data_IF_805710097649
#
_entry.id   IF_805710097649
#
_cell.length_a   1.000
_cell.length_b   1.000
_cell.length_c   1.000
_cell.angle_alpha   90.00
_cell.angle_beta   90.00
_cell.angle_gamma   90.00
#
_symmetry.space_group_name_H-M   'P 1'
#
loop_
_entity.id
_entity.type
_entity.pdbx_description
1 polymer ?
#
# COMPACT_ATOMS: atom_id res chain seq x y z
N UNK A 1 -7.76 -10.42 13.87
CA UNK A 1 -7.14 -8.96 14.44
C UNK A 1 -7.57 -8.45 12.90
N UNK A 2 -8.02 -7.17 13.30
CA UNK A 2 -7.49 -5.83 11.68
C UNK A 2 -6.20 -5.98 11.58
N UNK A 3 -5.64 -6.66 9.99
CA UNK A 3 -4.75 -6.40 9.93
C UNK A 3 -4.00 -5.51 8.86
N UNK A 4 -4.69 -4.63 8.51
CA UNK A 4 -4.82 -3.61 7.35
C UNK A 4 -4.53 -2.41 8.63
N UNK A 5 -3.33 -1.27 8.26
CA UNK A 5 -3.58 0.05 8.89
C UNK A 5 -4.37 1.04 8.32
N UNK A 6 -5.09 1.40 9.43
CA UNK A 6 -6.05 2.73 8.76
C UNK A 6 -5.67 4.04 8.32
N UNK A 7 -6.06 4.23 7.24
CA UNK A 7 -5.48 5.48 6.62
C UNK A 7 -5.67 6.90 7.52
N UNK A 8 -6.38 7.04 8.51
CA UNK A 8 -5.41 7.97 9.78
C UNK A 8 -4.48 7.66 10.08
N UNK A 9 -3.46 6.50 10.35
CA UNK A 9 -2.63 6.08 11.00
C UNK A 9 -1.24 6.00 9.89
N UNK A 10 -2.09 6.43 8.59
CA UNK A 10 -0.80 6.69 7.35
C UNK A 10 -0.19 7.69 7.38
N UNK A 11 1.15 7.92 7.31
CA UNK A 11 1.75 9.23 6.89
C UNK A 11 0.74 9.60 5.35
N UNK A 12 0.51 10.71 5.23
CA UNK A 12 -0.26 11.25 3.90
C UNK A 12 1.05 12.61 3.28
N UNK A 13 0.89 12.32 2.23
CA UNK A 13 1.77 13.53 1.09
C UNK A 13 0.82 13.45 0.22
N UNK A 14 0.38 15.12 -0.43
CA UNK A 14 -0.37 15.43 -1.25
C UNK A 14 0.52 15.11 -2.99
N UNK A 15 -0.30 14.86 -3.80
CA UNK A 15 -0.25 14.40 -4.96
C UNK A 15 0.74 15.39 -5.69
N UNK A 16 0.60 17.20 -5.33
CA UNK A 16 2.06 18.19 -5.57
C UNK A 16 2.91 18.09 -4.62
N UNK A 17 3.48 17.21 -3.69
CA UNK A 17 4.46 17.42 -3.05
C UNK A 17 5.82 16.69 -3.41
N UNK A 18 6.74 16.77 -2.84
CA UNK A 18 7.72 16.26 -3.53
C UNK A 18 8.31 14.83 -3.04
N UNK A 19 8.92 13.85 -3.76
CA UNK A 19 9.52 12.77 -3.29
C UNK A 19 10.73 12.86 -1.72
N UNK A 20 11.30 13.94 -1.91
CA UNK A 20 12.39 14.31 -0.49
C UNK A 20 10.78 14.55 0.61
N UNK A 21 10.22 15.22 0.37
CA UNK A 21 9.09 15.55 1.70
C UNK A 21 8.21 13.96 1.61
N UNK A 22 7.59 13.11 1.21
CA UNK A 22 7.23 11.92 1.29
C UNK A 22 8.30 11.35 2.05
N UNK A 23 9.44 10.70 1.67
CA UNK A 23 10.82 10.20 2.18
C UNK A 23 10.67 10.64 3.82
N UNK A 24 10.83 12.01 3.84
CA UNK A 24 11.02 12.62 4.96
C UNK A 24 9.76 11.94 5.74
N UNK A 25 8.44 12.37 5.57
CA UNK A 25 7.30 11.69 6.27
C UNK A 25 7.29 10.11 6.65
N UNK A 26 8.06 9.29 5.35
CA UNK A 26 8.21 8.02 6.29
C UNK A 26 8.92 7.86 7.39
N UNK A 27 10.22 8.46 6.94
CA UNK A 27 11.16 8.25 8.30
C UNK A 27 10.52 8.78 9.73
N UNK A 28 9.99 9.73 9.45
CA UNK A 28 9.63 10.98 11.03
C UNK A 28 8.44 10.16 11.43
N UNK A 29 7.42 9.52 10.64
CA UNK A 29 6.39 8.52 11.33
C UNK A 29 6.71 7.18 11.89
N UNK A 30 8.12 7.16 11.21
CA UNK A 30 8.47 5.33 11.50
C UNK A 30 7.50 4.56 10.70
N UNK A 31 7.14 4.60 9.99
CA UNK A 31 6.09 4.01 8.94
C UNK A 31 7.01 3.45 7.42
N UNK A 32 6.85 2.18 6.84
CA UNK A 32 7.44 2.03 5.85
C UNK A 32 6.51 1.92 4.77
N UNK A 33 5.73 2.82 4.71
CA UNK A 33 5.06 3.93 3.51
C UNK A 33 4.30 4.83 3.94
N UNK A 34 4.26 6.05 2.53
CA UNK A 34 3.61 7.02 2.90
C UNK A 34 2.31 6.78 1.86
N UNK A 35 1.32 7.29 1.96
CA UNK A 35 -0.03 7.54 1.09
C UNK A 35 0.22 8.58 0.29
N UNK A 36 -0.05 8.62 -0.81
CA UNK A 36 -0.29 9.90 -1.98
C UNK A 36 -1.42 10.11 -2.09
N UNK A 37 -1.87 11.27 -1.69
CA UNK A 37 -3.02 11.43 -1.63
C UNK A 37 -3.21 12.76 -2.84
N UNK A 38 -4.45 12.75 -3.77
CA UNK A 38 -4.46 12.94 -4.43
C UNK A 38 -6.12 13.63 -4.66
N UNK A 39 -6.96 15.01 -4.19
CA UNK A 39 -8.34 15.35 -4.17
C UNK A 39 -9.09 14.54 -5.46
N UNK A 40 -8.31 15.14 -6.45
CA UNK A 40 -9.19 14.97 -7.88
C UNK A 40 -9.23 13.46 -7.97
N UNK A 41 -8.61 12.51 -7.52
CA UNK A 41 -8.43 11.09 -8.03
C UNK A 41 -9.50 10.24 -6.78
N UNK A 42 -10.30 9.56 -7.17
CA UNK A 42 -11.45 7.98 -6.52
C UNK A 42 -10.33 7.25 -6.61
N UNK A 43 -10.10 6.30 -5.23
CA UNK A 43 -10.60 6.69 -3.92
C UNK A 43 -9.74 8.00 -3.15
N UNK A 44 -9.39 9.09 -3.61
CA UNK A 44 -8.36 9.95 -2.40
C UNK A 44 -6.97 9.49 -2.67
N UNK A 45 -6.55 8.49 -3.12
CA UNK A 45 -5.26 8.29 -3.11
C UNK A 45 -4.38 7.57 -4.41
N UNK A 46 -3.74 8.27 -4.80
CA UNK A 46 -3.05 8.53 -6.10
C UNK A 46 -2.46 6.46 -5.62
N UNK A 47 -1.46 6.26 -4.55
CA UNK A 47 -0.78 5.37 -4.83
C UNK A 47 0.02 5.56 -3.12
N UNK A 48 0.86 4.55 -3.14
CA UNK A 48 1.83 4.94 -1.90
C UNK A 48 3.44 4.93 -2.25
N UNK A 49 4.41 5.35 -1.69
CA UNK A 49 5.85 5.39 -1.72
C UNK A 49 5.88 4.42 -0.35
N UNK A 50 6.82 3.86 -0.78
CA UNK A 50 6.95 2.77 0.22
C UNK A 50 8.92 2.67 -0.07
N UNK A 51 9.83 1.81 0.51
CA UNK A 51 11.45 2.00 0.78
C UNK A 51 11.85 1.35 -0.13
N UNK A 52 11.07 0.04 -1.05
CA UNK A 52 11.41 -0.49 -2.12
C UNK A 52 11.15 0.84 -3.43
N UNK A 53 10.09 1.63 -3.60
CA UNK A 53 10.37 3.10 -4.22
C UNK A 53 11.33 4.01 -3.91
N UNK A 54 11.55 4.16 -2.70
CA UNK A 54 12.74 5.11 -2.21
C UNK A 54 13.92 4.27 -2.93
N UNK A 55 14.42 3.55 -3.14
CA UNK A 55 15.48 2.26 -3.36
C UNK A 55 15.72 2.15 -5.03
N UNK A 56 14.53 2.29 -5.47
CA UNK A 56 14.64 2.43 -6.65
C UNK A 56 15.09 3.84 -7.48
N UNK A 57 14.23 5.00 -6.79
CA UNK A 57 14.30 6.69 -7.13
C UNK A 57 15.91 6.71 -6.69
N UNK A 58 16.43 6.23 -5.66
CA UNK A 58 18.13 6.26 -5.76
C UNK A 58 18.85 6.02 -6.80
N UNK A 59 18.68 4.19 -7.22
CA UNK A 59 19.29 3.65 -8.44
C UNK A 59 19.00 4.50 -9.71
N UNK A 60 17.51 5.33 -9.98
CA UNK A 60 17.52 5.84 -10.72
C UNK A 60 17.91 7.00 -10.93
N UNK A 61 18.68 7.88 -9.89
CA UNK A 61 19.12 8.70 -9.68
C UNK A 61 18.31 10.17 -10.38
N UNK A 62 16.98 9.45 -9.48
CA UNK A 62 15.76 10.67 -9.46
C UNK A 62 16.16 11.66 -8.04
N UNK A 63 15.98 13.20 -9.05
CA UNK A 63 15.69 14.64 -7.94
C UNK A 63 14.79 14.05 -6.81
N UNK A 64 15.17 14.76 -5.57
CA UNK A 64 14.65 14.67 -4.50
C UNK A 64 13.04 15.88 -4.51
N UNK A 65 13.24 16.53 -4.93
CA UNK A 65 12.38 17.82 -5.85
C UNK A 65 11.33 17.65 -6.66
N UNK A 66 11.22 16.27 -7.18
CA UNK A 66 10.97 15.83 -7.92
C UNK A 66 9.30 15.22 -7.76
N UNK A 67 8.17 16.30 -8.44
CA UNK A 67 7.24 15.83 -7.75
C UNK A 67 6.68 14.35 -7.70
N UNK A 68 5.57 13.61 -6.64
CA UNK A 68 5.70 12.69 -5.91
C UNK A 68 4.35 12.25 -7.22
N UNK A 69 3.49 12.92 -7.46
CA UNK A 69 2.35 12.37 -8.05
C UNK A 69 2.74 12.54 -9.39
N UNK A 70 3.47 13.05 -10.25
CA UNK A 70 3.99 12.83 -11.49
C UNK A 70 5.37 11.68 -11.94
N UNK A 71 6.18 11.40 -10.63
CA UNK A 71 6.81 10.13 -10.59
C UNK A 71 5.58 8.76 -10.70
N UNK A 72 4.81 8.74 -9.52
CA UNK A 72 4.01 7.81 -9.39
C UNK A 72 3.52 7.40 -10.55
N UNK A 73 2.73 8.67 -11.98
CA UNK A 73 2.22 8.27 -12.47
C UNK A 73 3.16 7.61 -13.97
N UNK A 74 4.44 8.15 -14.02
CA UNK A 74 5.63 7.50 -14.82
C UNK A 74 5.76 6.10 -14.19
N UNK A 75 5.89 5.58 -13.42
CA UNK A 75 6.24 4.34 -13.07
C UNK A 75 5.09 3.39 -13.10
N UNK A 76 3.64 4.29 -12.78
CA UNK A 76 2.52 2.70 -12.85
C UNK A 76 2.39 2.28 -14.44
N UNK A 77 2.95 2.46 -15.75
CA UNK A 77 2.71 2.11 -16.70
C UNK A 77 3.09 0.24 -16.57
N UNK A 78 4.07 0.28 -15.30
CA UNK A 78 4.30 -1.07 -15.37
C UNK A 78 4.28 -1.69 -14.03
N UNK A 79 3.22 -1.24 -13.00
CA UNK A 79 2.25 -1.56 -11.98
C UNK A 79 1.02 -2.32 -12.22
N UNK A 80 1.08 -3.16 -11.96
CA UNK A 80 -0.87 -3.75 -11.76
C UNK A 80 -1.18 -3.09 -10.41
N UNK A 81 -3.05 -2.80 -10.44
CA UNK A 81 -3.54 -2.10 -9.13
C UNK A 81 -3.21 -2.99 -8.08
N UNK A 82 -2.65 -1.57 -7.62
CA UNK A 82 -1.91 -2.21 -6.25
C UNK A 82 -3.13 -1.97 -4.97
N UNK A 83 -4.09 -2.52 -5.32
CA UNK A 83 -5.68 -1.95 -4.70
C UNK A 83 -6.26 -2.99 -4.41
N UNK A 84 -6.57 -4.03 -3.13
CA UNK A 84 -7.25 -4.89 -2.99
C UNK A 84 -9.39 -3.99 -1.84
N UNK A 85 -9.98 -4.85 -2.03
CA UNK A 85 -11.36 -4.93 -1.58
C UNK A 85 -11.00 -5.31 0.04
N UNK A 86 -10.91 -4.61 0.83
CA UNK A 86 -12.19 -4.99 2.06
C UNK A 86 -12.33 -6.03 2.96
N UNK A 87 -13.24 -6.60 1.84
CA UNK A 87 -13.75 -7.95 1.53
C UNK A 87 -12.51 -9.15 1.29
N UNK A 88 -11.26 -8.60 0.46
CA UNK A 88 -10.80 -9.63 0.26
C UNK A 88 -10.10 -10.74 1.40
N UNK A 89 -9.93 -11.58 1.78
CA UNK A 89 -9.02 -12.93 2.37
C UNK A 89 -7.71 -12.38 2.31
N UNK A 90 -7.36 -12.84 3.51
CA UNK A 90 -5.89 -12.65 3.92
C UNK A 90 -4.67 -13.90 3.10
N UNK A 91 -5.27 -15.28 2.55
CA UNK A 91 -4.75 -15.67 2.09
C UNK A 91 -4.91 -14.97 -0.04
N UNK A 92 -5.97 -14.51 0.02
CA UNK A 92 -5.84 -14.02 -1.32
C UNK A 92 -4.57 -12.52 -1.54
N UNK A 93 -4.82 -11.98 -0.23
CA UNK A 93 -3.65 -10.88 -0.44
C UNK A 93 -2.17 -11.28 -0.32
N UNK A 94 -2.08 -12.59 0.12
CA UNK A 94 -0.69 -13.20 0.53
C UNK A 94 0.08 -13.61 -0.55
N UNK A 95 -1.05 -13.76 -1.32
CA UNK A 95 -0.73 -14.46 -2.83
C UNK A 95 -0.52 -13.81 -3.76
N UNK A 96 -1.38 -12.31 -3.85
CA UNK A 96 -1.08 -11.03 -4.49
C UNK A 96 0.28 -10.51 -4.12
N UNK A 97 0.63 -10.55 -2.97
CA UNK A 97 2.03 -10.05 -2.73
C UNK A 97 3.02 -10.37 -3.19
N UNK A 98 3.15 -11.94 -2.45
CA UNK A 98 3.95 -13.38 -3.24
C UNK A 98 4.31 -13.29 -4.65
N UNK A 99 2.90 -13.27 -5.02
CA UNK A 99 3.17 -13.68 -7.00
C UNK A 99 3.43 -12.32 -7.51
N UNK A 100 3.62 -10.92 -7.14
CA UNK A 100 3.73 -10.05 -7.72
C UNK A 100 4.72 -9.18 -7.09
N UNK A 101 5.15 -9.80 -6.10
CA UNK A 101 6.90 -9.53 -5.43
C UNK A 101 6.55 -7.70 -5.03
N UNK A 102 5.33 -7.87 -4.23
CA UNK A 102 5.16 -6.53 -3.92
C UNK A 102 4.87 -6.55 -2.29
N UNK A 103 4.93 -5.66 -1.69
CA UNK A 103 4.77 -5.66 0.36
C UNK A 103 3.84 -4.71 0.74
N UNK A 104 3.42 -3.94 -0.10
CA UNK A 104 2.37 -2.99 0.34
C UNK A 104 0.78 -3.10 -0.58
N UNK A 105 -0.45 -3.31 -0.40
CA UNK A 105 -1.64 -3.10 -1.21
C UNK A 105 -2.01 -2.01 -0.14
N UNK A 106 -2.91 -1.53 -0.93
CA UNK A 106 -4.01 -0.25 -0.89
C UNK A 106 -4.95 -0.82 -0.18
N UNK A 107 -6.05 -0.72 0.58
CA UNK A 107 -6.93 -1.57 0.85
C UNK A 107 -8.49 -0.14 0.68
N UNK A 108 -9.10 -0.64 -0.33
CA UNK A 108 -10.88 0.01 -0.83
C UNK A 108 -11.89 -0.60 -0.13
N UNK A 109 -12.86 0.03 0.04
CA UNK A 109 -14.26 -0.05 0.81
C UNK A 109 -14.98 -0.47 -0.54
N UNK A 110 -15.61 -2.01 -0.50
CA UNK A 110 -16.51 -2.60 -2.10
C UNK A 110 -17.27 -1.60 -1.98
N UNK A 111 -18.05 -1.10 -0.98
CA UNK A 111 -19.03 -0.27 -1.35
C UNK A 111 -19.41 1.16 -1.74
N UNK A 112 -18.09 1.70 -0.78
CA UNK A 112 -18.10 3.61 -1.04
C UNK A 112 -17.32 3.61 -2.27
N UNK A 113 -16.17 2.62 -2.67
CA UNK A 113 -14.53 2.88 -2.93
C UNK A 113 -13.69 3.31 -2.08
N UNK A 114 -14.00 3.91 -1.24
CA UNK A 114 -13.15 4.77 -0.39
C UNK A 114 -11.79 4.26 0.10
N UNK A 115 -10.52 4.73 0.27
CA UNK A 115 -9.45 4.64 0.65
C UNK A 115 -9.67 3.99 2.20
N UNK A 116 -9.76 2.19 2.81
CA UNK A 116 -9.67 2.10 3.84
C UNK A 116 -8.09 2.17 4.62
N UNK A 117 -7.10 1.77 4.19
CA UNK A 117 -5.94 1.79 4.41
C UNK A 117 -5.06 1.06 3.85
N UNK A 118 -3.82 0.72 4.78
CA UNK A 118 -3.09 -0.22 3.35
C UNK A 118 -2.25 -1.82 4.54
N UNK A 119 -2.18 -2.14 3.82
CA UNK A 119 -2.26 -3.78 4.18
C UNK A 119 -0.22 -4.37 3.69
N UNK A 120 0.42 -4.43 4.93
CA UNK A 120 1.51 -4.66 4.50
C UNK A 120 2.28 -6.10 4.61
N UNK A 121 3.55 -6.57 3.63
CA UNK A 121 4.06 -7.96 4.61
C UNK A 121 3.99 -8.45 5.72
N UNK A 122 4.56 -6.69 6.56
CA UNK A 122 5.10 -7.72 7.70
C UNK A 122 4.15 -7.42 9.21
N UNK A 123 2.65 -7.07 8.54
CA UNK A 123 1.03 -6.92 9.00
C UNK A 123 0.82 -8.38 8.84
N UNK A 124 0.96 -8.55 7.45
CA UNK A 124 0.56 -10.48 7.40
C UNK A 124 1.22 -11.40 8.87
N UNK A 125 2.76 -11.07 7.91
CA UNK A 125 3.66 -11.84 9.08
C UNK A 125 3.60 -11.74 10.99
N UNK A 126 2.72 -10.64 11.24
CA UNK A 126 2.83 -10.46 12.19
C UNK A 126 1.47 -11.18 13.09
N UNK A 127 -0.04 -10.61 12.25
CA UNK A 127 -1.10 -11.31 12.12
C UNK A 127 -1.05 -12.85 12.45
N UNK A 128 0.29 -13.63 11.61
CA UNK A 128 0.28 -14.53 11.56
C UNK A 128 0.95 -15.35 12.73
N UNK A 129 2.27 -14.81 13.25
CA UNK A 129 2.71 -15.13 14.03
C UNK A 129 1.91 -14.88 15.41
N UNK A 130 0.80 -13.92 15.27
CA UNK A 130 0.71 -13.51 16.72
C UNK A 130 -0.83 -14.81 16.88
N UNK A 131 -1.32 -14.95 16.23
CA UNK A 131 -2.42 -16.39 16.03
C UNK A 131 -1.91 -17.74 16.91
N UNK A 132 -2.30 -17.85 18.18
CA UNK A 132 -2.97 -18.88 18.79
C UNK A 132 -4.55 -19.19 17.55
N UNK A 133 -4.22 -19.78 16.92
CA UNK A 133 -5.42 -20.49 15.73
C UNK A 133 -5.70 -19.25 14.56
N UNK A 134 -5.19 -19.04 13.87
CA UNK A 134 -6.14 -18.36 12.94
C UNK A 134 -6.87 -19.79 12.29
N UNK A 135 -8.58 -19.61 12.66
CA UNK A 135 -8.83 -20.88 11.98
C UNK A 135 -9.24 -20.43 9.89
N UNK A 136 -8.78 -21.65 9.50
CA UNK A 136 -8.45 -21.77 8.33
C UNK A 136 -9.50 -22.09 8.33
N UNK A 137 -10.79 -21.30 7.24
CA UNK A 137 -11.80 -21.38 7.21
C UNK A 137 -11.58 -22.29 5.41
N UNK A 138 -11.54 -23.42 5.51
CA UNK A 138 -11.67 -24.11 4.23
C UNK A 138 -13.54 -23.88 3.72
N UNK A 139 -13.15 -23.26 2.41
CA UNK A 139 -14.50 -23.18 1.61
C UNK A 139 -14.29 -24.35 0.60
N UNK A 140 -15.23 -25.45 0.17
CA UNK A 140 -15.03 -26.26 -0.74
C UNK A 140 -14.61 -25.81 -1.79
N UNK A 141 -14.04 -26.88 -2.71
CA UNK A 141 -13.57 -26.90 -3.56
C UNK A 141 -14.68 -27.27 -4.29
N UNK A 142 -16.11 -27.20 -5.02
CA UNK A 142 -17.13 -27.14 -6.02
C UNK A 142 -17.02 -26.20 -6.64
N UNK A 143 -17.96 -26.06 -8.15
CA UNK A 143 -17.45 -27.08 -8.82
C UNK A 143 -16.63 -26.97 -10.45
#
# INVERSE_FOLDING_TARGET
AEVAKPRAALPACPSGGTLGHALRLMMESRQNCVLVTDADFCPGAQGVITPRGALRAFAEHVPLDVIVGHWLRGIRSNLQPRIISQAAQLSQVAWIMASSSIHHLVVASPFTGDLVGVVSSSDLAQAMGSAERVVLGYGPCEA
#
